data_IF_843994606201
#
_entry.id   IF_843994606201
#
_cell.length_a   1.000
_cell.length_b   1.000
_cell.length_c   1.000
_cell.angle_alpha   90.00
_cell.angle_beta   90.00
_cell.angle_gamma   90.00
#
_symmetry.space_group_name_H-M   'P 1'
#
loop_
_entity.id
_entity.type
_entity.pdbx_description
1 polymer ?
#
# COMPACT_ATOMS: atom_id res chain seq x y z
N UNK A 1 -11.44 7.24 -19.38
CA UNK A 1 -9.61 7.32 -20.03
C UNK A 1 -9.79 8.82 -20.98
N UNK A 2 -10.61 8.84 -21.64
CA UNK A 2 -11.13 10.21 -22.76
C UNK A 2 -11.17 11.50 -21.29
N UNK A 3 -11.31 11.23 -20.21
CA UNK A 3 -11.22 12.73 -19.20
C UNK A 3 -10.03 13.33 -19.48
N UNK A 4 -8.72 12.51 -19.31
CA UNK A 4 -7.41 13.34 -19.63
C UNK A 4 -7.05 13.77 -20.44
N UNK A 5 -8.07 13.95 -21.73
CA UNK A 5 -7.23 13.94 -23.07
C UNK A 5 -7.31 15.73 -22.83
N UNK A 6 -6.30 16.40 -23.74
CA UNK A 6 -6.31 17.43 -23.98
C UNK A 6 -6.34 18.81 -22.46
N UNK A 7 -6.08 17.74 -21.46
CA UNK A 7 -5.63 18.35 -20.13
C UNK A 7 -4.36 18.76 -19.86
N UNK A 8 -4.47 20.51 -18.73
CA UNK A 8 -2.86 20.91 -19.40
C UNK A 8 -2.02 19.83 -17.94
N UNK A 9 -0.74 19.23 -18.26
CA UNK A 9 0.31 18.25 -17.72
C UNK A 9 -0.15 19.16 -16.25
N UNK A 10 0.60 20.22 -15.34
CA UNK A 10 1.01 20.99 -14.31
C UNK A 10 -0.73 20.91 -13.34
N UNK A 11 -1.58 20.89 -14.50
CA UNK A 11 -3.23 20.89 -13.79
C UNK A 11 -3.09 18.89 -13.51
N UNK A 12 -2.87 18.28 -14.26
CA UNK A 12 -3.10 16.56 -14.37
C UNK A 12 -1.54 16.71 -13.19
N UNK A 13 -0.86 16.86 -13.07
CA UNK A 13 -0.42 16.70 -11.93
C UNK A 13 0.24 17.04 -10.40
N UNK A 14 -0.31 18.38 -10.00
CA UNK A 14 -0.76 18.35 -9.33
C UNK A 14 -2.15 18.17 -8.60
N UNK A 15 -3.34 17.96 -9.31
CA UNK A 15 -4.33 16.67 -9.00
C UNK A 15 -3.89 15.54 -8.73
N UNK A 16 -2.62 14.84 -9.31
CA UNK A 16 -2.68 13.60 -8.84
C UNK A 16 -1.81 13.87 -7.47
N UNK A 17 -0.27 14.43 -7.52
CA UNK A 17 0.20 14.68 -6.01
C UNK A 17 -0.78 14.96 -4.80
N UNK A 18 -2.27 15.68 -5.28
CA UNK A 18 -3.22 16.02 -3.93
C UNK A 18 -4.04 14.97 -4.00
N UNK A 19 -4.12 13.93 -4.40
CA UNK A 19 -4.64 12.82 -4.19
C UNK A 19 -4.10 11.78 -3.92
N UNK A 20 -3.31 11.50 -4.19
CA UNK A 20 -1.87 10.60 -3.62
C UNK A 20 -1.52 10.16 -2.48
N UNK A 21 -0.45 11.86 -2.64
CA UNK A 21 1.01 12.29 -1.73
C UNK A 21 0.51 12.73 -0.66
N UNK A 22 -0.54 13.24 -0.28
CA UNK A 22 -1.29 14.28 0.50
C UNK A 22 -1.68 13.07 1.58
N UNK A 23 -2.33 12.50 1.86
CA UNK A 23 -2.96 11.53 2.86
C UNK A 23 -2.76 10.31 2.68
N UNK A 24 -2.51 9.51 3.90
CA UNK A 24 -2.71 8.14 4.04
C UNK A 24 -3.81 6.54 3.35
N UNK A 25 -4.63 7.70 3.25
CA UNK A 25 -6.08 6.81 3.16
C UNK A 25 -5.95 6.08 1.87
N UNK A 26 -5.46 6.85 0.50
CA UNK A 26 -5.20 6.79 -0.63
C UNK A 26 -3.82 6.22 -1.50
N UNK A 27 -3.06 6.61 -0.02
CA UNK A 27 -1.90 6.37 -0.54
C UNK A 27 -1.42 4.98 -1.61
N UNK A 28 -0.51 5.39 -2.48
CA UNK A 28 0.25 3.86 -3.20
C UNK A 28 1.11 3.17 -2.57
N UNK A 29 1.20 3.05 -1.38
CA UNK A 29 2.44 1.98 -0.73
C UNK A 29 1.28 1.40 -0.05
N UNK A 30 1.67 -0.01 -0.36
CA UNK A 30 0.80 -0.97 -0.04
C UNK A 30 0.77 -1.35 1.47
N UNK A 31 2.47 -1.33 2.02
CA UNK A 31 2.37 -1.49 3.52
C UNK A 31 1.43 -0.28 4.60
N UNK A 32 1.70 0.97 3.70
CA UNK A 32 0.75 1.96 4.96
C UNK A 32 -0.22 1.04 4.76
N UNK A 33 -1.11 0.71 4.43
CA UNK A 33 -2.70 0.18 4.68
C UNK A 33 -2.73 -0.91 5.84
N UNK A 34 -1.53 -1.89 5.81
CA UNK A 34 -1.27 -3.00 6.15
C UNK A 34 -0.74 -2.72 7.39
N UNK A 35 1.02 -1.88 7.70
CA UNK A 35 1.14 -1.81 9.00
C UNK A 35 1.65 -0.43 9.57
N UNK A 36 0.87 0.24 8.97
CA UNK A 36 1.03 1.87 9.55
C UNK A 36 2.50 2.16 9.77
N UNK A 37 2.69 2.65 11.02
CA UNK A 37 4.42 3.22 11.22
C UNK A 37 4.77 1.67 12.42
N UNK A 38 4.13 0.68 11.91
CA UNK A 38 4.79 -0.41 12.79
C UNK A 38 6.28 -0.84 12.49
N UNK A 39 7.01 -1.28 13.05
CA UNK A 39 8.59 -1.86 13.06
C UNK A 39 8.07 -3.19 12.05
N UNK A 40 7.33 -3.52 11.84
CA UNK A 40 6.71 -4.88 11.02
C UNK A 40 6.64 -4.22 9.49
N UNK A 41 6.64 -3.65 9.51
CA UNK A 41 6.52 -2.32 8.19
C UNK A 41 7.64 -2.67 7.44
N UNK A 42 8.85 -2.62 8.67
CA UNK A 42 10.61 -2.69 7.88
C UNK A 42 10.95 -3.96 7.62
N UNK A 43 10.28 -4.89 7.96
CA UNK A 43 10.41 -6.58 7.94
C UNK A 43 9.96 -7.22 6.85
N UNK A 44 8.86 -6.30 6.43
CA UNK A 44 7.64 -6.39 5.36
C UNK A 44 8.24 -6.23 3.65
N UNK A 45 9.13 -5.00 3.94
CA UNK A 45 9.95 -4.16 2.75
C UNK A 45 11.31 -5.07 2.84
N UNK A 46 12.24 -5.13 3.75
CA UNK A 46 12.87 -6.15 3.72
C UNK A 46 12.52 -7.60 2.70
N UNK A 47 11.37 -7.79 3.18
CA UNK A 47 11.49 -9.20 2.33
C UNK A 47 10.54 -9.09 1.10
N UNK A 48 9.89 -8.13 0.91
CA UNK A 48 9.61 -7.61 -0.12
C UNK A 48 10.74 -7.39 -1.47
N UNK A 49 12.26 -6.35 -0.89
CA UNK A 49 13.35 -6.86 -1.76
C UNK A 49 13.66 -8.11 -2.22
N UNK A 50 13.74 -9.04 -1.10
CA UNK A 50 14.30 -10.56 -1.33
C UNK A 50 13.58 -10.97 -2.62
N UNK A 51 11.95 -10.58 -2.45
CA UNK A 51 11.53 -11.24 -3.45
C UNK A 51 11.67 -11.02 -4.71
N UNK A 52 11.65 -9.53 -4.59
CA UNK A 52 11.96 -9.11 -5.90
C UNK A 52 13.43 -9.48 -6.70
N UNK A 53 14.35 -9.67 -5.63
CA UNK A 53 15.92 -10.03 -6.39
C UNK A 53 16.28 -11.45 -6.44
N UNK A 54 15.05 -12.14 -5.54
CA UNK A 54 14.62 -13.53 -5.75
C UNK A 54 14.54 -13.97 -7.61
N UNK A 55 13.75 -13.04 -8.08
CA UNK A 55 13.22 -12.91 -9.43
C UNK A 55 14.20 -12.41 -10.30
N UNK A 56 15.35 -11.80 -10.09
CA UNK A 56 16.25 -10.92 -10.95
C UNK A 56 15.63 -9.85 -10.98
N UNK A 57 14.68 -8.71 -10.20
CA UNK A 57 14.37 -7.77 -10.29
C UNK A 57 15.06 -6.92 -10.20
N UNK A 58 15.63 -5.86 -10.26
CA UNK A 58 16.59 -4.84 -10.08
C UNK A 58 15.67 -3.31 -9.71
N UNK A 59 15.49 -2.97 -8.64
CA UNK A 59 14.98 -1.53 -8.63
C UNK A 59 15.72 -0.83 -8.82
N UNK A 60 14.74 0.69 -9.06
CA UNK A 60 15.42 2.08 -9.43
C UNK A 60 15.93 2.75 -7.59
N UNK A 61 16.55 2.74 -7.28
CA UNK A 61 17.19 3.55 -6.12
C UNK A 61 15.96 4.99 -5.23
N UNK A 62 15.42 5.08 -6.49
CA UNK A 62 14.47 5.84 -6.16
C UNK A 62 12.72 5.85 -5.40
N UNK A 63 12.63 4.86 -5.57
CA UNK A 63 10.94 4.23 -5.68
C UNK A 63 11.12 3.24 -3.64
N UNK A 64 10.44 2.90 -3.38
CA UNK A 64 9.93 2.02 -2.33
C UNK A 64 9.72 0.79 -2.82
N UNK A 65 9.73 -0.08 -2.38
CA UNK A 65 9.57 -1.37 -2.79
C UNK A 65 8.43 -2.08 -2.66
N UNK A 66 7.17 -0.94 -1.91
CA UNK A 66 5.67 -1.20 -1.63
C UNK A 66 5.08 -0.36 -2.52
N UNK A 67 5.96 0.15 -3.29
CA UNK A 67 5.25 1.23 -4.34
C UNK A 67 3.73 0.38 -4.93
N UNK A 68 2.45 0.73 -5.41
CA UNK A 68 1.64 0.03 -5.88
C UNK A 68 1.99 -0.24 -7.84
N UNK A 69 2.61 0.87 -8.15
CA UNK A 69 3.08 0.62 -9.73
C UNK A 69 4.34 0.22 -10.03
N UNK A 70 5.27 0.36 -9.33
CA UNK A 70 6.12 -0.52 -9.37
C UNK A 70 5.98 -1.84 -8.80
N UNK A 71 5.46 -2.23 -8.07
CA UNK A 71 4.93 -3.72 -7.83
C UNK A 71 4.36 -4.25 -9.12
N UNK A 72 2.88 -3.55 -9.49
CA UNK A 72 2.58 -3.78 -10.99
C UNK A 72 3.35 -4.30 -12.39
N UNK A 73 4.43 -3.05 -12.49
CA UNK A 73 5.85 -3.71 -12.84
C UNK A 73 6.33 -4.79 -12.72
N UNK A 74 6.70 -5.30 -11.92
CA UNK A 74 7.30 -6.24 -11.09
C UNK A 74 6.41 -7.55 -11.61
N UNK A 75 5.28 -7.77 -11.17
CA UNK A 75 4.04 -8.53 -11.97
C UNK A 75 4.21 -8.70 -13.32
N UNK A 76 4.29 -7.77 -14.22
CA UNK A 76 3.92 -7.65 -15.41
C UNK A 76 5.35 -8.52 -15.92
N UNK A 77 6.14 -8.83 -15.33
CA UNK A 77 7.11 -9.56 -15.92
C UNK A 77 7.14 -11.07 -15.37
N UNK A 78 6.58 -11.37 -14.23
CA UNK A 78 6.12 -12.85 -14.38
C UNK A 78 5.03 -13.43 -14.89
N UNK A 79 5.63 -15.20 -14.84
CA UNK A 79 4.86 -15.92 -15.16
C UNK A 79 2.80 -15.43 -14.92
N UNK A 80 1.87 -15.77 -15.94
CA UNK A 80 0.72 -15.45 -15.40
C UNK A 80 0.23 -15.79 -14.36
N UNK A 81 0.79 -16.98 -13.97
CA UNK A 81 -0.26 -17.53 -13.16
C UNK A 81 0.27 -17.15 -11.54
N UNK A 82 1.74 -16.91 -11.53
CA UNK A 82 2.78 -16.19 -10.08
C UNK A 82 2.45 -14.42 -9.62
N UNK A 83 2.51 -14.14 -11.20
CA UNK A 83 1.62 -12.59 -11.46
C UNK A 83 -0.09 -12.49 -10.56
N UNK A 84 -0.86 -12.99 -11.05
CA UNK A 84 -2.19 -13.43 -10.35
C UNK A 84 -2.33 -13.86 -9.02
N UNK A 85 -1.47 -14.90 -8.69
CA UNK A 85 -1.36 -15.05 -6.98
C UNK A 85 -0.91 -14.20 -5.96
N UNK A 86 0.25 -13.77 -6.80
CA UNK A 86 1.05 -12.00 -5.92
C UNK A 86 -0.40 -10.95 -6.18
N UNK A 87 -1.33 -10.80 -7.14
CA UNK A 87 -1.80 -9.47 -6.90
C UNK A 87 -3.14 -10.25 -6.35
N UNK A 88 -3.53 -11.32 -5.98
CA UNK A 88 -4.57 -11.59 -5.23
C UNK A 88 -4.10 -11.40 -3.92
N UNK A 89 -3.28 -11.81 -3.18
CA UNK A 89 -2.53 -11.18 -2.26
C UNK A 89 -2.36 -10.16 -1.83
N UNK A 90 -1.97 -9.11 -2.52
CA UNK A 90 -2.32 -7.69 -2.46
C UNK A 90 -3.69 -7.38 -2.49
N UNK A 91 -4.91 -8.20 -3.13
CA UNK A 91 -6.18 -7.14 -3.24
C UNK A 91 -6.74 -6.86 -2.18
N UNK A 92 -6.55 -7.77 -1.09
CA UNK A 92 -7.40 -6.61 0.58
C UNK A 92 -7.10 -5.19 -0.02
N UNK A 93 -5.88 -4.93 -0.06
CA UNK A 93 -5.74 -3.39 0.00
C UNK A 93 -5.97 -2.36 -1.33
N UNK A 94 -5.47 -3.51 -1.95
CA UNK A 94 -6.03 -2.75 -3.46
C UNK A 94 -7.53 -2.47 -3.60
N UNK A 95 -8.62 -3.23 -3.16
CA UNK A 95 -9.72 -3.11 -2.97
C UNK A 95 -10.17 -2.22 -2.18
N UNK A 96 -9.62 -1.70 -0.80
CA UNK A 96 -9.84 -0.99 -0.04
C UNK A 96 -9.57 0.40 -0.44
N UNK A 97 -8.60 0.41 -1.09
CA UNK A 97 -7.92 1.81 -2.40
C UNK A 97 -9.37 1.98 -3.27
N UNK A 98 -9.68 0.92 -3.68
CA UNK A 98 -10.40 1.02 -4.71
C UNK A 98 -11.51 1.75 -4.62
N UNK A 99 -12.56 1.16 -3.32
CA UNK A 99 -13.33 1.43 -2.40
C UNK A 99 -13.83 2.92 -2.30
N UNK A 100 -12.06 3.88 -1.42
CA UNK A 100 -12.23 4.67 -0.57
C UNK A 100 -12.05 5.79 -2.32
N UNK A 101 -11.32 5.37 -3.13
CA UNK A 101 -11.55 6.32 -4.78
C UNK A 101 -12.66 6.32 -5.20
N UNK A 102 -14.00 5.36 -5.00
CA UNK A 102 -14.96 5.52 -5.38
C UNK A 102 -15.74 6.43 -4.19
N UNK A 103 -15.78 6.42 -2.81
CA UNK A 103 -16.29 7.21 -2.29
C UNK A 103 -16.42 8.71 -2.51
N UNK A 104 -14.73 8.99 -3.00
CA UNK A 104 -13.84 10.41 -3.18
C UNK A 104 -14.53 10.53 -4.79
N UNK A 105 -15.62 10.10 -5.55
CA UNK A 105 -15.65 9.96 -7.24
C UNK A 105 -14.99 9.86 -7.93
N UNK A 106 -13.23 9.44 -7.47
CA UNK A 106 -12.08 9.47 -8.39
C UNK A 106 -12.26 8.60 -9.40
N UNK A 107 -11.61 8.80 -10.85
CA UNK A 107 -11.99 8.13 -12.09
C UNK A 107 -10.59 6.90 -11.64
N UNK A 108 -9.68 7.39 -11.43
CA UNK A 108 -8.80 6.09 -11.07
C UNK A 108 -9.18 5.12 -9.91
N UNK A 109 -10.25 4.81 -9.41
CA UNK A 109 -11.00 3.73 -9.24
C UNK A 109 -11.31 2.76 -10.53
N UNK A 110 -11.38 3.22 -11.73
CA UNK A 110 -11.66 2.16 -12.67
C UNK A 110 -10.32 1.31 -12.93
N UNK A 111 -8.78 1.90 -12.26
CA UNK A 111 -7.53 1.26 -12.17
C UNK A 111 -7.95 -0.19 -11.33
N UNK A 112 -8.81 -0.39 -10.17
CA UNK A 112 -8.67 -1.13 -9.23
C UNK A 112 -9.83 -1.91 -9.23
N UNK A 113 -10.99 -1.36 -10.53
CA UNK A 113 -11.44 -2.16 -10.86
C UNK A 113 -11.05 -3.33 -11.53
N UNK A 114 -10.12 -3.03 -12.53
CA UNK A 114 -9.65 -3.54 -13.37
C UNK A 114 -9.17 -4.93 -13.32
N UNK A 115 -7.86 -4.01 -11.94
CA UNK A 115 -7.81 -5.38 -10.85
C UNK A 115 -7.89 -6.31 -10.46
N UNK A 116 -9.03 -6.00 -9.58
CA UNK A 116 -10.30 -6.71 -9.30
C UNK A 116 -10.93 -7.88 -10.67
N UNK A 117 -10.91 -7.50 -11.65
CA UNK A 117 -11.55 -8.08 -12.97
C UNK A 117 -10.26 -8.99 -13.33
N UNK A 118 -9.10 -8.95 -13.04
CA UNK A 118 -8.04 -9.93 -13.35
C UNK A 118 -7.59 -10.50 -12.01
N UNK A 119 -7.74 -10.04 -10.83
CA UNK A 119 -7.11 -11.08 -9.62
C UNK A 119 -8.58 -11.77 -8.82
N UNK A 120 -9.54 -10.91 -9.32
CA UNK A 120 -11.10 -11.69 -8.26
C UNK A 120 -11.10 -10.75 -6.87
N UNK A 121 -12.48 -10.83 -6.75
CA UNK A 121 -12.40 -10.29 -5.35
C UNK A 121 -11.69 -10.45 -4.35
N UNK A 122 -11.47 -9.75 -3.38
CA UNK A 122 -10.74 -10.31 -1.89
C UNK A 122 -11.77 -11.51 -1.26
N UNK A 123 -11.80 -12.39 -0.61
CA UNK A 123 -12.72 -12.38 0.89
C UNK A 123 -13.16 -10.94 1.61
N UNK A 124 -14.20 -10.92 2.13
CA UNK A 124 -14.56 -9.70 3.36
C UNK A 124 -14.78 -8.18 2.56
N UNK A 125 -14.94 -8.34 0.59
CA UNK A 125 -15.02 -7.72 -0.08
C UNK A 125 -16.12 -6.43 0.56
N UNK A 126 -17.41 -6.94 1.34
CA UNK A 126 -18.55 -6.17 1.81
C UNK A 126 -18.15 -5.74 2.95
N UNK A 127 -16.94 -5.96 4.28
CA UNK A 127 -16.51 -5.15 4.86
C UNK A 127 -15.39 -4.31 4.46
N UNK A 128 -15.04 -4.45 3.40
CA UNK A 128 -13.98 -3.41 2.96
C UNK A 128 -14.51 -2.25 2.55
N UNK A 129 -15.67 -2.81 1.55
CA UNK A 129 -16.77 -1.49 1.20
C UNK A 129 -17.21 -0.62 2.41
N UNK A 130 -17.97 -1.47 2.90
CA UNK A 130 -18.96 -0.72 4.14
C UNK A 130 -17.46 0.02 5.28
N UNK A 131 -16.33 -0.17 5.09
CA UNK A 131 -15.21 0.48 5.51
C UNK A 131 -15.47 1.59 5.32
N UNK A 132 -14.30 1.60 4.01
CA UNK A 132 -14.60 3.05 3.08
C UNK A 132 -15.85 3.91 3.13
N UNK A 133 -16.59 3.62 3.10
CA UNK A 133 -17.79 4.56 3.31
C UNK A 133 -18.09 4.65 4.33
N UNK A 134 -17.97 4.51 5.65
CA UNK A 134 -18.08 5.12 7.46
C UNK A 134 -17.03 5.48 7.66
N UNK A 135 -16.00 5.72 6.67
CA UNK A 135 -14.76 5.94 7.13
C UNK A 135 -14.83 7.88 7.24
N UNK A 136 -14.07 8.23 8.13
CA UNK A 136 -13.95 10.01 8.33
C UNK A 136 -13.15 10.64 7.48
N UNK A 137 -13.28 11.95 6.74
CA UNK A 137 -12.13 12.34 5.83
C UNK A 137 -10.46 11.93 6.64
N UNK A 138 -9.20 11.85 6.12
CA UNK A 138 -8.48 11.44 5.95
C UNK A 138 -8.11 13.35 6.30
N UNK A 139 -7.66 13.54 7.53
CA UNK A 139 -6.90 14.51 8.24
C UNK A 139 -5.60 14.37 8.35
N UNK A 140 -4.98 13.24 7.69
CA UNK A 140 -3.56 13.45 8.18
C UNK A 140 -2.64 14.78 8.03
N UNK A 141 -2.93 15.56 6.69
CA UNK A 141 -2.09 16.66 6.61
C UNK A 141 -2.38 17.97 7.63
N UNK A 142 -3.64 17.70 8.41
CA UNK A 142 -4.40 18.98 9.48
C UNK A 142 -2.91 18.45 10.86
N UNK A 143 -3.17 17.16 11.68
CA UNK A 143 -2.21 16.60 11.82
C UNK A 143 -1.00 16.47 12.34
N UNK A 144 -0.45 17.16 11.29
CA UNK A 144 1.31 17.00 10.70
C UNK A 144 2.14 17.49 11.73
N UNK A 145 1.30 18.49 12.26
CA UNK A 145 1.98 19.37 13.89
C UNK A 145 2.13 18.99 15.01
N UNK A 146 0.85 17.87 15.21
CA UNK A 146 0.93 17.07 16.47
C UNK A 146 1.30 15.86 16.36
N UNK A 147 1.63 15.19 15.35
CA UNK A 147 2.79 14.03 15.19
C UNK A 147 4.12 14.47 15.41
N UNK A 148 4.31 15.56 14.92
CA UNK A 148 5.77 16.15 14.80
C UNK A 148 6.32 16.19 16.76
N UNK A 149 5.21 16.81 17.54
CA UNK A 149 5.56 17.14 18.41
C UNK A 149 6.23 15.65 19.86
N UNK A 150 5.23 14.39 19.20
CA UNK A 150 5.15 13.59 20.41
C UNK A 150 6.30 12.26 20.47
N UNK A 151 7.55 12.57 18.78
CA UNK A 151 8.68 11.85 19.30
C UNK A 151 10.09 12.70 19.85
N UNK A 152 10.09 13.22 20.79
CA UNK A 152 11.02 12.98 21.70
C UNK A 152 11.58 11.82 21.69
N UNK A 153 12.76 11.25 20.62
CA UNK A 153 13.45 10.26 20.94
C UNK A 153 14.20 10.19 22.12
N UNK A 154 14.12 8.96 23.45
CA UNK A 154 14.74 8.95 24.27
C UNK A 154 16.06 8.29 23.80
N UNK A 155 17.10 8.21 23.69
CA UNK A 155 18.26 7.31 23.40
C UNK A 155 18.91 6.50 24.54
N UNK A 156 18.49 6.48 25.76
CA UNK A 156 18.32 5.38 26.96
C UNK A 156 17.64 4.36 27.02
N UNK A 157 17.87 3.38 25.86
CA UNK A 157 17.31 1.83 26.19
C UNK A 157 17.58 0.74 25.63
N UNK A 158 18.38 0.93 24.48
CA UNK A 158 19.02 -0.30 23.49
C UNK A 158 19.94 -0.93 24.13
N UNK A 159 19.76 -1.56 25.48
CA UNK A 159 20.78 -2.77 25.69
C UNK A 159 20.03 -4.18 25.00
N UNK A 160 20.09 -4.91 24.08
CA UNK A 160 19.45 -5.86 23.79
C UNK A 160 20.13 -6.49 22.22
N UNK A 161 20.48 -7.40 22.50
CA UNK A 161 21.35 -8.14 21.02
C UNK A 161 20.77 -8.17 19.82
N UNK A 162 21.25 -8.14 18.87
CA UNK A 162 21.06 -8.27 17.32
C UNK A 162 21.30 -9.98 17.12
N UNK A 163 20.24 -10.70 16.91
CA UNK A 163 19.79 -12.12 16.90
C UNK A 163 19.90 -12.02 15.10
N UNK A 164 20.73 -11.99 14.22
CA UNK A 164 21.23 -12.64 12.47
C UNK A 164 20.50 -13.51 12.71
N UNK A 165 18.95 -14.12 12.64
CA UNK A 165 18.86 -15.21 11.88
C UNK A 165 18.53 -15.39 10.09
N UNK A 166 18.75 -16.50 9.89
CA UNK A 166 19.30 -16.77 8.31
C UNK A 166 17.35 -17.01 7.90
N UNK A 167 16.28 -16.17 6.91
CA UNK A 167 15.75 -16.20 6.74
C UNK A 167 15.28 -17.23 5.96
N UNK A 168 14.77 -18.55 5.95
CA UNK A 168 14.49 -19.47 5.07
C UNK A 168 13.68 -18.60 4.21
N UNK A 169 13.57 -18.74 3.23
CA UNK A 169 12.37 -17.93 2.00
C UNK A 169 10.90 -18.89 2.43
N UNK A 170 10.50 -18.39 3.08
CA UNK A 170 8.61 -18.78 3.20
C UNK A 170 8.49 -17.78 2.23
N UNK A 171 7.12 -18.41 1.66
CA UNK A 171 6.58 -17.94 0.27
C UNK A 171 5.60 -16.37 1.64
N UNK A 172 6.27 -15.20 1.06
CA UNK A 172 5.71 -14.16 1.34
C UNK A 172 4.45 -13.60 1.08
N UNK A 173 3.72 -13.35 2.40
CA UNK A 173 2.17 -12.88 2.14
C UNK A 173 2.21 -11.42 2.11
N UNK A 174 2.12 -10.89 1.25
CA UNK A 174 2.03 -9.12 0.96
C UNK A 174 0.78 -8.73 1.89
N UNK A 175 -0.17 -9.03 2.07
CA UNK A 175 -1.18 -8.87 2.88
C UNK A 175 -1.49 -9.79 3.98
N UNK A 176 -1.10 -9.80 4.98
CA UNK A 176 -1.26 -11.24 6.00
C UNK A 176 -2.47 -10.07 6.39
N UNK A 177 -3.90 -11.36 6.44
CA UNK A 177 -5.16 -11.37 6.57
C UNK A 177 -5.57 -10.58 8.35
N UNK A 178 -5.05 -11.20 9.10
CA UNK A 178 -4.93 -10.65 10.88
C UNK A 178 -4.19 -9.39 10.64
N UNK A 179 -3.13 -8.99 9.79
CA UNK A 179 -2.36 -8.07 9.96
C UNK A 179 -3.39 -6.76 9.08
N UNK A 180 -4.29 -6.97 8.15
CA UNK A 180 -4.58 -6.03 7.57
C UNK A 180 -6.05 -5.34 8.44
N UNK A 181 -6.68 -6.65 8.89
CA UNK A 181 -7.87 -6.33 9.88
C UNK A 181 -7.25 -6.11 11.25
N UNK A 182 -6.09 -6.00 11.37
CA UNK A 182 -5.41 -5.18 12.78
C UNK A 182 -5.57 -3.85 12.33
N UNK A 183 -5.06 -3.41 11.33
CA UNK A 183 -4.39 -2.00 10.80
C UNK A 183 -5.79 -1.20 10.76
N UNK A 184 -6.71 -1.83 10.40
CA UNK A 184 -7.99 -0.92 9.83
C UNK A 184 -8.61 -0.61 11.57
N UNK A 185 -8.08 -1.49 12.64
CA UNK A 185 -9.09 -1.22 13.98
C UNK A 185 -8.23 -0.28 14.32
N UNK A 186 -7.04 0.39 13.91
CA UNK A 186 -6.58 1.17 14.41
C UNK A 186 -6.27 2.76 14.23
N UNK A 187 -7.29 2.82 13.68
CA UNK A 187 -7.83 4.02 13.48
C UNK A 187 -8.79 4.89 14.27
N UNK A 188 -8.37 4.94 15.53
CA UNK A 188 -9.51 5.66 16.28
C UNK A 188 -8.16 6.71 17.71
#
# INVERSE_FOLDING_TARGET
INSYRGADLLDLQEHYVALFDRGRYVSLHIFEHVHGESRDRGQAMVNLLQMYESHGFEMSTHELPDYIPLFLEFLSQQEPAEAVKLLQDAMPVLSLLGARLAERGSKFKAIFDSLEGLAGEPEGIYEIRQQAATETPDETLLHMDEIWEEEAVSFMGAGDSCQTQAATVSPITITSRDQFLKSQNRSL
#
